data_IF_896250418462
#
_entry.id   IF_896250418462
#
_cell.length_a   1.000
_cell.length_b   1.000
_cell.length_c   1.000
_cell.angle_alpha   90.00
_cell.angle_beta   90.00
_cell.angle_gamma   90.00
#
_symmetry.space_group_name_H-M   'P 1'
#
loop_
_entity.id
_entity.type
_entity.pdbx_description
1 polymer ?
#
# COMPACT_ATOMS: atom_id res chain seq x y z
N UNK A 1 -10.41 -8.39 -34.91
CA UNK A 1 -10.55 -7.10 -34.51
C UNK A 1 -11.26 -7.70 -32.86
N UNK A 2 -10.91 -7.23 -31.97
CA UNK A 2 -10.67 -7.58 -30.31
C UNK A 2 -10.68 -9.08 -30.05
N UNK A 3 -9.53 -9.39 -30.05
CA UNK A 3 -8.74 -10.34 -29.20
C UNK A 3 -9.64 -10.00 -27.88
N UNK A 4 -10.52 -10.24 -27.35
CA UNK A 4 -10.85 -10.39 -25.76
C UNK A 4 -9.86 -10.89 -24.37
N UNK A 5 -9.39 -10.09 -24.24
CA UNK A 5 -8.20 -9.99 -23.27
C UNK A 5 -9.33 -10.18 -21.99
N UNK A 6 -9.00 -11.69 -21.30
CA UNK A 6 -9.43 -12.40 -20.66
C UNK A 6 -9.25 -11.09 -18.94
N UNK A 7 -10.57 -11.14 -18.13
CA UNK A 7 -10.17 -10.15 -17.21
C UNK A 7 -8.99 -10.97 -16.23
N UNK A 8 -7.97 -10.02 -15.06
CA UNK A 8 -7.06 -10.48 -14.60
C UNK A 8 -8.10 -11.47 -13.40
N UNK A 9 -7.38 -12.18 -13.03
CA UNK A 9 -8.21 -13.80 -11.90
C UNK A 9 -8.19 -12.59 -10.97
N UNK A 10 -9.45 -12.77 -10.19
CA UNK A 10 -9.76 -12.24 -8.93
C UNK A 10 -8.69 -12.48 -7.80
N UNK A 11 -7.87 -11.75 -7.08
CA UNK A 11 -6.48 -12.24 -6.40
C UNK A 11 -7.53 -12.95 -5.39
N UNK A 12 -7.86 -14.30 -5.07
CA UNK A 12 -7.37 -14.58 -4.00
C UNK A 12 -5.82 -14.93 -3.37
N UNK A 13 -5.47 -14.38 -2.60
CA UNK A 13 -4.42 -14.72 -1.44
C UNK A 13 -3.02 -14.47 -2.17
N UNK A 14 -3.13 -13.19 -2.52
CA UNK A 14 -1.81 -12.59 -3.11
C UNK A 14 -1.22 -12.24 -1.43
N UNK A 15 -0.39 -12.85 -0.58
CA UNK A 15 0.21 -12.70 0.20
C UNK A 15 1.89 -12.05 -0.34
N UNK A 16 1.78 -10.39 -0.30
CA UNK A 16 2.78 -9.97 -0.64
C UNK A 16 2.48 -8.35 -1.54
N UNK A 17 2.71 -7.57 -0.74
CA UNK A 17 2.87 -6.30 -1.86
C UNK A 17 4.11 -6.54 -2.52
N UNK A 18 3.32 -6.11 -4.03
CA UNK A 18 3.82 -6.09 -5.04
C UNK A 18 4.72 -5.17 -5.16
N UNK A 19 6.10 -5.07 -5.19
CA UNK A 19 6.91 -3.83 -5.67
C UNK A 19 7.26 -3.65 -6.83
N UNK A 20 7.27 -3.04 -8.47
CA UNK A 20 7.81 -2.60 -9.55
C UNK A 20 8.63 -1.63 -9.67
N UNK A 21 10.03 -1.43 -9.41
CA UNK A 21 10.82 -0.52 -9.59
C UNK A 21 11.09 -0.27 -11.35
N UNK A 22 11.09 0.53 -11.54
CA UNK A 22 10.96 1.00 -13.82
C UNK A 22 12.27 2.08 -13.55
N UNK A 23 12.42 2.84 -12.22
CA UNK A 23 13.72 3.56 -12.32
C UNK A 23 12.91 4.97 -11.57
N UNK A 24 13.94 5.78 -11.44
CA UNK A 24 13.78 7.35 -10.95
C UNK A 24 14.45 7.79 -9.85
N UNK A 25 14.46 8.75 -9.16
CA UNK A 25 15.17 9.18 -8.13
C UNK A 25 15.34 8.55 -6.75
N UNK A 26 14.05 8.08 -6.24
CA UNK A 26 13.44 6.92 -4.98
C UNK A 26 13.95 5.81 -5.49
N UNK A 27 14.85 4.88 -4.38
CA UNK A 27 14.68 3.63 -4.28
C UNK A 27 13.48 3.14 -3.74
N UNK A 28 13.01 1.85 -4.12
CA UNK A 28 11.76 1.37 -3.25
C UNK A 28 12.20 1.22 -1.99
N UNK A 29 13.59 0.70 -1.76
CA UNK A 29 13.83 1.39 0.20
C UNK A 29 13.58 2.34 0.97
N UNK A 30 13.30 3.43 -0.03
CA UNK A 30 13.10 5.37 0.82
C UNK A 30 11.73 4.68 0.47
N UNK A 31 10.86 4.55 -0.57
CA UNK A 31 9.42 4.62 -0.19
C UNK A 31 8.76 3.84 0.57
N UNK A 32 9.03 2.60 0.54
CA UNK A 32 8.54 1.64 1.62
C UNK A 32 9.04 1.95 2.70
N UNK A 33 10.39 2.92 3.30
CA UNK A 33 10.87 3.50 4.47
C UNK A 33 9.89 4.47 4.80
N UNK A 34 9.17 5.29 2.98
CA UNK A 34 8.30 6.22 3.78
C UNK A 34 6.68 6.06 4.54
N UNK A 35 6.09 4.65 3.55
CA UNK A 35 4.85 4.32 3.89
C UNK A 35 5.11 3.42 5.01
N UNK A 36 6.17 2.68 5.71
CA UNK A 36 6.35 1.95 7.19
C UNK A 36 6.27 3.02 8.09
N UNK A 37 6.38 4.27 7.97
CA UNK A 37 6.33 5.61 9.00
C UNK A 37 4.98 6.12 9.08
N UNK A 38 4.03 5.23 8.26
CA UNK A 38 1.89 5.56 8.26
C UNK A 38 1.89 5.22 8.88
N UNK A 39 1.07 4.88 10.07
CA UNK A 39 0.18 4.25 11.23
C UNK A 39 -1.42 4.18 10.92
N UNK A 40 -1.94 3.34 11.14
CA UNK A 40 -3.39 3.51 11.72
C UNK A 40 -3.58 3.70 12.55
N UNK A 41 -4.50 5.07 12.79
CA UNK A 41 -4.98 5.12 14.17
C UNK A 41 -5.65 4.75 15.10
N UNK A 42 -6.25 3.71 14.48
CA UNK A 42 -7.02 2.39 15.24
C UNK A 42 -6.34 1.34 15.72
N UNK A 43 -5.69 1.05 14.90
CA UNK A 43 -4.03 -0.40 15.48
C UNK A 43 -3.29 0.48 15.09
N UNK A 44 -2.28 0.54 16.44
CA UNK A 44 -0.73 0.42 16.69
C UNK A 44 -0.06 0.23 15.79
N UNK A 45 -0.27 -0.37 14.48
CA UNK A 45 0.55 -0.89 13.82
C UNK A 45 0.94 0.37 12.14
N UNK A 46 2.14 -0.07 11.67
CA UNK A 46 2.18 0.78 10.56
C UNK A 46 1.57 -0.01 9.10
N UNK A 47 0.88 0.61 8.18
CA UNK A 47 0.28 0.31 6.70
C UNK A 47 0.74 -1.07 6.24
N UNK A 48 1.95 -0.70 5.97
CA UNK A 48 3.03 -1.74 5.61
C UNK A 48 3.08 -3.10 6.16
N UNK A 49 3.02 -3.05 7.17
CA UNK A 49 3.16 -4.44 8.23
C UNK A 49 1.81 -5.03 8.19
N UNK A 50 0.76 -3.98 8.40
CA UNK A 50 -0.81 -4.35 8.39
C UNK A 50 -1.13 -5.38 7.53
N UNK A 51 -0.10 -4.92 6.15
CA UNK A 51 -0.98 -5.71 4.89
C UNK A 51 -2.01 -4.75 3.90
N UNK A 52 -2.24 -3.16 4.32
CA UNK A 52 -2.50 -2.74 3.35
C UNK A 52 -2.38 -2.06 2.34
N UNK A 53 -0.85 -2.60 1.86
CA UNK A 53 -0.42 -2.09 0.59
C UNK A 53 -0.38 -3.41 -0.13
N UNK A 54 -1.21 -3.31 -1.53
CA UNK A 54 -1.32 -4.28 -2.33
C UNK A 54 0.11 -3.72 -3.27
N UNK A 55 0.27 -2.88 -3.58
CA UNK A 55 1.02 -2.67 -5.12
C UNK A 55 1.95 -1.25 -4.84
N UNK A 56 2.76 -1.16 -5.09
CA UNK A 56 3.70 -0.05 -5.25
C UNK A 56 4.30 0.08 -6.89
N UNK A 57 4.53 0.78 -7.44
CA UNK A 57 4.95 0.72 -9.35
C UNK A 57 5.72 2.70 -8.86
N UNK A 58 7.11 2.28 -8.91
CA UNK A 58 7.99 3.20 -8.92
C UNK A 58 8.42 3.46 -10.30
N UNK A 59 8.61 4.43 -10.81
CA UNK A 59 8.74 4.89 -11.92
C UNK A 59 9.40 6.79 -11.83
N UNK A 60 10.05 6.66 -13.03
CA UNK A 60 10.97 7.80 -13.29
C UNK A 60 10.07 9.43 -13.04
N UNK A 61 9.01 9.32 -13.15
CA UNK A 61 8.36 10.77 -13.65
C UNK A 61 7.26 10.74 -12.47
N UNK A 62 6.38 9.37 -11.96
CA UNK A 62 5.99 8.97 -10.44
C UNK A 62 5.72 8.04 -10.13
N UNK A 63 5.09 7.60 -8.52
CA UNK A 63 5.08 6.92 -7.96
C UNK A 63 3.26 6.82 -8.02
N UNK A 64 3.03 5.56 -7.68
CA UNK A 64 1.59 4.80 -8.08
C UNK A 64 1.70 4.16 -6.94
N UNK A 65 0.40 4.48 -5.83
CA UNK A 65 0.50 3.10 -4.89
C UNK A 65 -0.88 2.45 -4.51
N UNK A 66 -0.97 1.32 -4.47
CA UNK A 66 -2.53 0.48 -4.75
C UNK A 66 -2.95 0.24 -2.88
N UNK A 67 -3.60 0.42 -2.92
CA UNK A 67 -3.94 0.49 -1.09
C UNK A 67 -5.31 -0.03 -0.76
N UNK A 68 -5.36 -0.81 0.35
CA UNK A 68 -6.51 -0.92 1.18
C UNK A 68 -6.67 -0.31 2.02
N UNK A 69 -8.13 -0.20 3.00
CA UNK A 69 -7.89 0.22 4.46
C UNK A 69 -8.73 -0.58 5.03
N UNK A 70 -8.94 -0.97 6.26
CA UNK A 70 -9.70 -1.88 7.70
C UNK A 70 -10.81 -1.59 7.35
N UNK A 71 -11.48 -0.36 6.93
CA UNK A 71 -13.03 -0.63 7.16
C UNK A 71 -13.00 0.69 6.03
N UNK A 72 -14.76 0.91 5.08
CA UNK A 72 -14.33 1.86 4.41
C UNK A 72 -15.65 2.90 5.14
N UNK A 73 -16.22 2.96 6.13
CA UNK A 73 -16.60 3.89 6.98
C UNK A 73 -16.06 4.45 7.81
N UNK A 74 -14.80 4.41 7.99
CA UNK A 74 -13.88 5.13 9.15
C UNK A 74 -13.45 6.23 8.59
N UNK A 75 -13.66 7.64 9.32
CA UNK A 75 -12.68 8.98 8.99
C UNK A 75 -11.65 8.98 8.52
N UNK A 76 -10.39 7.98 8.61
CA UNK A 76 -9.13 7.33 8.60
C UNK A 76 -9.01 7.19 7.43
N UNK A 77 -10.07 6.73 6.38
CA UNK A 77 -10.03 6.66 5.31
C UNK A 77 -9.75 7.20 4.17
N UNK A 78 -9.97 8.32 4.70
CA UNK A 78 -9.48 9.69 4.10
C UNK A 78 -8.00 10.61 4.15
N UNK A 79 -7.26 9.81 5.57
CA UNK A 79 -6.18 10.44 5.99
C UNK A 79 -5.19 9.58 5.83
N UNK A 80 -4.82 8.57 5.73
CA UNK A 80 -3.96 7.71 5.43
C UNK A 80 -3.35 7.86 4.61
N UNK A 81 -4.17 7.69 3.14
CA UNK A 81 -4.07 7.71 1.95
C UNK A 81 -3.68 9.15 1.83
N UNK A 82 -3.75 9.91 2.19
CA UNK A 82 -2.77 11.87 1.83
C UNK A 82 -2.14 11.63 2.48
N UNK A 83 -1.59 10.86 3.61
CA UNK A 83 -0.06 10.91 5.16
C UNK A 83 0.54 10.36 4.22
N UNK A 84 0.80 8.87 3.27
CA UNK A 84 1.55 7.84 2.66
C UNK A 84 1.44 8.94 1.67
N UNK A 85 0.93 9.77 0.94
CA UNK A 85 0.92 10.45 -0.31
C UNK A 85 1.85 11.88 -0.22
N UNK A 86 1.79 12.18 1.24
CA UNK A 86 2.65 13.46 1.77
C UNK A 86 3.79 13.32 2.27
N UNK A 87 4.15 11.75 2.96
CA UNK A 87 5.22 11.79 3.22
C UNK A 87 6.12 11.27 1.95
N UNK A 88 5.45 10.58 0.47
CA UNK A 88 6.42 9.85 -0.28
C UNK A 88 6.60 11.91 -1.50
N UNK A 89 5.80 12.65 -1.23
CA UNK A 89 6.22 13.90 -2.31
C UNK A 89 7.27 14.59 -0.87
N UNK A 90 7.31 14.17 0.36
CA UNK A 90 8.32 14.90 1.32
C UNK A 90 9.91 14.47 0.73
N UNK A 91 10.07 13.22 0.12
CA UNK A 91 11.01 12.75 -0.26
C UNK A 91 11.74 13.15 -1.45
N UNK A 92 11.02 13.89 -2.28
CA UNK A 92 11.06 14.97 -3.22
C UNK A 92 10.94 13.92 -4.71
N UNK A 93 9.37 13.52 -4.58
CA UNK A 93 8.83 12.86 -6.19
C UNK A 93 7.14 13.29 -5.85
N UNK A 94 7.10 14.77 -6.26
CA UNK A 94 6.02 15.61 -6.35
C UNK A 94 4.52 14.71 -7.08
N UNK A 95 5.02 13.59 -7.88
CA UNK A 95 3.86 12.87 -8.71
C UNK A 95 3.90 11.64 -7.78
N UNK A 96 2.80 11.78 -7.29
CA UNK A 96 2.46 10.45 -6.47
C UNK A 96 0.76 10.29 -6.56
N UNK A 97 0.07 9.30 -6.85
CA UNK A 97 -1.01 8.66 -7.08
C UNK A 97 -1.28 7.52 -5.75
N UNK A 98 -1.93 7.82 -4.94
CA UNK A 98 -2.56 7.01 -4.36
C UNK A 98 -4.31 6.12 -4.27
N UNK A 99 -4.20 4.88 -4.72
CA UNK A 99 -5.56 4.40 -5.14
C UNK A 99 -5.76 3.47 -4.27
N UNK A 100 -6.97 3.56 -3.43
CA UNK A 100 -7.60 3.34 -2.78
C UNK A 100 -8.89 2.03 -3.09
N UNK A 101 -8.24 0.55 -3.15
CA UNK A 101 -9.04 -0.37 -3.53
C UNK A 101 -9.82 -1.17 -2.49
N UNK A 102 -10.99 -1.20 -2.55
CA UNK A 102 -11.67 -2.54 -1.59
C UNK A 102 -11.59 -3.81 -2.42
N UNK A 103 -11.33 -4.19 -3.56
CA UNK A 103 -11.50 -5.78 -4.13
C UNK A 103 -9.87 -5.93 -4.30
N UNK A 104 -9.38 -6.70 -3.40
CA UNK A 104 -9.79 -7.63 -2.83
C UNK A 104 -9.88 -7.09 -1.16
N UNK A 105 -10.91 -7.40 -0.09
CA UNK A 105 -11.12 -7.06 0.86
C UNK A 105 -10.00 -7.21 1.61
N UNK A 106 -9.62 -5.95 2.64
CA UNK A 106 -8.44 -6.31 3.96
C UNK A 106 -8.74 -8.15 4.76
N UNK A 107 -8.10 -8.60 5.21
CA UNK A 107 -7.83 -9.58 6.22
C UNK A 107 -7.16 -9.56 7.20
N UNK A 108 -7.34 -9.55 8.38
CA UNK A 108 -6.10 -9.71 9.51
C UNK A 108 -4.94 -10.87 8.95
N UNK A 109 -5.01 -11.98 8.34
CA UNK A 109 -4.61 -12.62 8.34
C UNK A 109 -3.07 -12.34 6.88
N UNK A 110 -3.36 -11.03 6.46
CA UNK A 110 -2.39 -10.43 5.87
C UNK A 110 -1.43 -9.52 6.76
N UNK A 111 -1.24 -9.36 8.37
CA UNK A 111 -0.58 -8.43 8.70
C UNK A 111 0.95 -9.37 9.00
N UNK A 112 1.72 -9.18 8.72
CA UNK A 112 3.17 -9.39 8.65
C UNK A 112 3.77 -10.23 9.70
N UNK A 113 4.48 -11.61 10.14
CA UNK A 113 4.91 -12.14 10.75
C UNK A 113 5.24 -10.53 12.15
N UNK A 114 6.60 -10.26 11.79
CA UNK A 114 6.22 -8.77 12.58
C UNK A 114 5.87 -8.03 13.16
N UNK A 115 4.07 -7.41 12.07
CA UNK A 115 3.33 -7.00 12.62
C UNK A 115 2.46 -7.99 13.67
N UNK A 116 2.49 -9.65 13.63
CA UNK A 116 2.00 -10.25 14.79
C UNK A 116 2.57 -10.19 15.86
N UNK A 117 3.56 -10.20 15.87
CA UNK A 117 4.76 -9.74 16.90
C UNK A 117 4.06 -8.52 18.04
N UNK A 118 4.33 -7.51 17.48
CA UNK A 118 4.16 -6.36 17.47
C UNK A 118 2.48 -6.01 18.09
N UNK A 119 1.56 -7.02 17.83
CA UNK A 119 0.41 -6.99 18.63
C UNK A 119 0.07 -7.97 19.09
N UNK A 120 1.16 -8.64 19.89
CA UNK A 120 1.13 -9.77 20.65
C UNK A 120 -0.12 -11.43 19.76
N UNK A 121 0.15 -11.09 18.87
CA UNK A 121 -0.48 -12.20 18.31
C UNK A 121 0.48 -13.60 17.65
N UNK A 122 1.92 -13.38 18.36
CA UNK A 122 2.53 -14.67 17.66
C UNK A 122 3.22 -15.39 18.79
#
# INVERSE_FOLDING_TARGET
>A
MRDASAPPPAPAAATGTTVSFRGGPLSEAQVVGAIRDCFDPEIPLNIYDLGLIYAIDIEESAIAVKMTLTSQGCPSARTIPEDVRRKIVALGQPNVSVDVVWDPPWHPSRISPDGKQKLGLG
#
